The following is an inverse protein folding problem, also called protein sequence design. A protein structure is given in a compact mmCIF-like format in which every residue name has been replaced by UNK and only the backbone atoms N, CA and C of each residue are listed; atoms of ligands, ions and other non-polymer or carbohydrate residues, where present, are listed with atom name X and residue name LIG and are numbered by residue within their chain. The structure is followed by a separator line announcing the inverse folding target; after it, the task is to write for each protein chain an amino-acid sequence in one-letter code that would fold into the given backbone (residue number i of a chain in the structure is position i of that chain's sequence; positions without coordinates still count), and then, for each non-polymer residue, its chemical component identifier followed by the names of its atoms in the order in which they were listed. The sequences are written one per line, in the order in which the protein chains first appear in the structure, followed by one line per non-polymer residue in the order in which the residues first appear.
data_IF_672335880215
#
_entry.id   IF_672335880215
#
_cell.length_a   1.000
_cell.length_b   1.000
_cell.length_c   1.000
_cell.angle_alpha   90.00
_cell.angle_beta   90.00
_cell.angle_gamma   90.00
#
_symmetry.space_group_name_H-M   'P 1'
#
loop_
_entity.id
_entity.type
_entity.pdbx_description
1 polymer ?
#
# COMPACT_ATOMS: atom_id res chain seq x y z
N UNK A 1 -22.42 -13.45 -5.46
CA UNK A 1 -21.75 -11.98 -5.61
C UNK A 1 -20.53 -11.66 -6.42
N UNK A 2 -20.69 -11.47 -7.77
CA UNK A 2 -18.99 -11.64 -8.16
C UNK A 2 -18.68 -9.86 -8.07
N UNK A 3 -18.31 -9.70 -6.35
CA UNK A 3 -17.98 -8.76 -5.98
C UNK A 3 -15.83 -9.19 -5.97
N UNK A 4 -15.09 -9.36 -7.54
CA UNK A 4 -14.38 -8.59 -7.74
C UNK A 4 -13.68 -6.89 -7.07
N UNK A 5 -12.67 -7.10 -6.54
CA UNK A 5 -12.29 -5.66 -6.21
C UNK A 5 -12.10 -5.46 -7.43
N UNK A 6 -12.10 -4.11 -7.85
CA UNK A 6 -11.65 -3.23 -8.49
C UNK A 6 -10.01 -3.65 -8.74
N UNK A 7 -8.97 -4.05 -8.28
CA UNK A 7 -7.44 -4.58 -8.09
C UNK A 7 -7.39 -5.86 -8.38
N UNK A 8 -8.35 -6.68 -8.55
CA UNK A 8 -8.37 -8.54 -8.44
C UNK A 8 -7.18 -8.52 -9.91
N UNK A 9 -6.26 -9.28 -9.30
CA UNK A 9 -5.24 -9.70 -10.30
C UNK A 9 -4.02 -8.80 -10.39
N UNK A 10 -3.92 -7.62 -9.64
CA UNK A 10 -3.01 -6.51 -9.40
C UNK A 10 -2.03 -6.64 -8.72
N UNK A 11 -0.85 -6.20 -8.60
CA UNK A 11 0.52 -5.94 -8.02
C UNK A 11 0.05 -5.00 -7.09
N UNK A 12 1.01 -4.59 -5.92
CA UNK A 12 0.80 -3.06 -4.78
C UNK A 12 0.94 -2.11 -6.13
N UNK A 13 2.16 -1.84 -6.63
CA UNK A 13 2.81 -0.91 -7.55
C UNK A 13 2.11 -0.59 -8.81
N UNK A 14 0.88 -1.49 -9.30
CA UNK A 14 -0.20 -1.20 -10.35
C UNK A 14 -1.13 -0.63 -9.74
N UNK A 15 -1.59 -1.18 -8.54
CA UNK A 15 -2.91 -0.04 -7.98
C UNK A 15 -2.19 1.20 -7.76
N UNK A 16 -1.42 1.37 -6.94
CA UNK A 16 -0.69 2.69 -6.91
C UNK A 16 -0.31 3.39 -7.59
N UNK A 17 -0.17 3.05 -8.76
CA UNK A 17 0.20 3.78 -10.26
C UNK A 17 -1.43 4.31 -10.76
N UNK A 18 -2.05 3.36 -11.11
CA UNK A 18 -3.90 3.04 -11.70
C UNK A 18 -4.36 4.43 -11.01
N UNK A 19 -4.29 4.56 -9.41
CA UNK A 19 -4.60 5.25 -8.12
C UNK A 19 -3.93 6.49 -8.33
N UNK A 20 -3.29 7.06 -9.13
CA UNK A 20 -2.58 8.34 -8.62
C UNK A 20 -1.95 8.44 -7.74
N UNK A 21 -1.17 7.38 -6.54
CA UNK A 21 -1.11 7.50 -5.09
C UNK A 21 0.57 6.93 -5.49
N UNK A 22 1.33 6.81 -6.25
CA UNK A 22 2.41 6.03 -6.44
C UNK A 22 3.46 7.04 -5.77
N UNK A 23 3.73 8.45 -6.51
CA UNK A 23 4.95 9.55 -6.21
C UNK A 23 4.50 9.90 -4.23
N UNK A 24 2.80 10.07 -3.95
CA UNK A 24 2.73 10.05 -2.32
C UNK A 24 3.24 8.87 -1.39
N UNK A 25 2.92 7.60 -2.37
CA UNK A 25 3.53 6.82 -1.36
C UNK A 25 4.69 6.37 -1.22
N UNK A 26 5.62 6.76 -2.37
CA UNK A 26 7.26 6.86 -2.07
C UNK A 26 7.42 7.79 -1.06
N UNK A 27 6.76 8.93 -1.35
CA UNK A 27 7.08 10.35 -0.15
C UNK A 27 6.82 9.84 1.01
N UNK A 28 5.92 9.27 1.50
CA UNK A 28 5.70 8.30 2.91
C UNK A 28 6.09 7.77 3.33
N UNK A 29 7.36 7.07 2.41
CA UNK A 29 7.93 5.77 2.51
C UNK A 29 9.39 6.85 2.75
N UNK A 30 10.01 7.58 2.19
CA UNK A 30 10.76 8.16 2.24
C UNK A 30 11.04 9.22 3.89
N UNK A 31 9.72 10.16 3.86
CA UNK A 31 9.79 11.23 5.41
C UNK A 31 9.53 9.62 6.37
N UNK A 32 9.59 8.19 6.28
CA UNK A 32 8.95 7.55 7.35
C UNK A 32 7.50 7.67 8.01
N UNK A 33 6.61 8.22 7.10
CA UNK A 33 5.61 8.56 7.19
C UNK A 33 4.60 7.17 7.52
N UNK A 34 4.57 6.49 8.49
CA UNK A 34 3.83 4.87 8.53
C UNK A 34 2.14 5.47 8.65
N UNK A 35 1.93 6.08 9.40
CA UNK A 35 -0.03 6.82 8.94
C UNK A 35 -0.51 7.03 7.81
N UNK A 36 0.69 7.71 6.86
CA UNK A 36 0.79 8.29 5.70
C UNK A 36 0.16 6.85 4.68
N UNK A 37 1.21 5.93 4.92
CA UNK A 37 1.50 5.06 3.97
C UNK A 37 0.56 4.08 4.40
N UNK A 38 -0.14 3.59 5.08
CA UNK A 38 -1.39 2.53 5.61
C UNK A 38 -2.44 3.26 5.47
N UNK A 39 -2.59 4.68 5.55
CA UNK A 39 -3.83 5.22 4.57
C UNK A 39 -3.61 5.10 3.27
N UNK A 40 -2.75 5.13 2.11
CA UNK A 40 -2.72 5.54 1.00
C UNK A 40 -2.66 3.71 0.43
N UNK A 41 -2.03 2.52 1.37
CA UNK A 41 -2.47 1.28 0.90
C UNK A 41 -4.03 0.85 1.50
N UNK A 42 -4.00 1.46 2.30
CA UNK A 42 -5.97 0.77 2.17
C UNK A 42 -6.22 2.09 1.11
N UNK A 43 -6.39 2.76 0.48
CA UNK A 43 -6.88 3.14 -0.50
C UNK A 43 -7.18 2.64 -1.89
N UNK A 44 -5.71 2.05 -1.92
CA UNK A 44 -5.55 0.79 -2.96
C UNK A 44 -6.20 -0.42 -2.52
N UNK A 45 -7.18 -1.01 -1.76
CA UNK A 45 -7.65 -1.87 -1.22
C UNK A 45 -6.91 -2.85 -1.20
N UNK A 46 -5.93 -2.73 0.18
CA UNK A 46 -4.86 -3.63 0.45
C UNK A 46 -5.85 -4.05 2.26
N UNK A 47 -5.80 -5.31 2.03
CA UNK A 47 -6.01 -6.01 3.65
C UNK A 47 -4.65 -5.62 4.62
N UNK A 48 -5.08 -5.77 5.45
CA UNK A 48 -3.96 -5.77 7.15
C UNK A 48 -2.75 -6.37 6.57
N UNK A 49 -2.98 -7.30 6.56
CA UNK A 49 -1.51 -8.17 6.21
C UNK A 49 -0.83 -7.89 4.94
N UNK A 50 -1.11 -7.33 4.20
CA UNK A 50 -0.34 -7.13 2.89
C UNK A 50 -0.26 -5.99 2.81
N UNK A 51 -0.67 -4.75 4.35
CA UNK A 51 -0.17 -3.54 4.57
C UNK A 51 1.16 -3.96 5.14
N UNK A 52 1.04 -4.61 6.33
CA UNK A 52 2.10 -4.96 7.15
C UNK A 52 3.58 -5.58 6.00
N UNK A 53 3.18 -6.41 5.57
CA UNK A 53 3.99 -6.90 4.29
C UNK A 53 4.54 -5.86 3.54
N UNK A 54 4.20 -5.05 3.51
CA UNK A 54 4.61 -3.58 2.32
C UNK A 54 5.95 -2.55 3.00
N UNK A 55 4.86 -2.14 4.64
CA UNK A 55 5.67 -1.49 5.32
C UNK A 55 6.85 -2.48 6.07
N UNK A 56 6.76 -3.63 5.95
CA UNK A 56 8.66 -4.29 6.20
C UNK A 56 9.33 -4.07 4.97
N UNK A 57 8.96 -4.75 4.19
CA UNK A 57 9.21 -4.45 2.46
C UNK A 57 9.90 -3.07 2.25
N UNK A 58 9.24 -1.94 2.67
CA UNK A 58 9.43 -0.37 2.63
C UNK A 58 11.04 -0.12 3.99
N UNK A 59 10.91 -0.77 4.86
CA UNK A 59 11.98 -0.81 6.07
C UNK A 59 11.20 0.27 7.18
N UNK A 60 10.03 0.54 7.11
CA UNK A 60 8.98 1.06 8.04
C UNK A 60 9.08 0.60 9.30
N UNK A 61 8.80 -0.66 9.00
CA UNK A 61 8.63 -1.64 10.84
C UNK A 61 9.27 -2.71 10.64
N UNK A 62 9.44 -3.24 12.09
CA UNK A 62 10.50 -4.23 12.26
C UNK A 62 9.36 -5.79 12.36
N UNK A 63 10.08 -6.23 12.44
CA UNK A 63 9.80 -8.43 12.88
C UNK A 63 9.77 -8.63 14.19
N UNK A 64 9.58 -7.25 15.55
CA UNK A 64 10.41 -7.13 16.85
C UNK A 64 8.67 -8.16 17.54
#
# INVERSE_FOLDING_TARGET
MDGKSKYSGMTVNERLYISGLIDKYYEAVREKDIDAAISILKAVDLGEDNIMANLKFAGLISDD
#
